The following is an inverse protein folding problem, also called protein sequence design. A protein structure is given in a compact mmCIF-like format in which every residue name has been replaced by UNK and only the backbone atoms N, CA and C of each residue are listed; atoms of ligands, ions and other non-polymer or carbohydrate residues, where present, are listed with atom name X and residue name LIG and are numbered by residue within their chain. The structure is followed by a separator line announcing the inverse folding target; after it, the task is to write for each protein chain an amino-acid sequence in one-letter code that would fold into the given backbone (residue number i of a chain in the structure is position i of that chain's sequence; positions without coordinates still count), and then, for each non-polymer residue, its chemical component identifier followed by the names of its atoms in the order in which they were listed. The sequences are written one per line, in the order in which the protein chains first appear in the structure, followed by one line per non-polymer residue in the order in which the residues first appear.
data_IF_061354444848
#
_entry.id   IF_061354444848
#
_cell.length_a   1.000
_cell.length_b   1.000
_cell.length_c   1.000
_cell.angle_alpha   90.00
_cell.angle_beta   90.00
_cell.angle_gamma   90.00
#
_symmetry.space_group_name_H-M   'P 1'
#
loop_
_entity.id
_entity.type
_entity.pdbx_description
1 polymer ?
#
# COMPACT_ATOMS: atom_id res chain seq x y z
N UNK A 1 -57.62 -3.05 -12.55
CA UNK A 1 -56.78 -2.38 -11.48
C UNK A 1 -56.11 -1.28 -11.99
N UNK A 2 -56.07 0.15 -12.25
CA UNK A 2 -55.16 1.15 -12.56
C UNK A 2 -53.48 1.11 -11.50
N UNK A 3 -52.75 0.98 -11.93
CA UNK A 3 -51.38 0.09 -11.07
C UNK A 3 -50.57 1.72 -11.44
N UNK A 4 -51.02 2.46 -11.83
CA UNK A 4 -50.15 3.93 -12.06
C UNK A 4 -49.83 4.82 -11.14
N UNK A 5 -50.88 4.59 -10.11
CA UNK A 5 -50.53 5.51 -9.12
C UNK A 5 -49.43 5.09 -8.01
N UNK A 6 -49.21 3.28 -7.65
CA UNK A 6 -48.88 2.78 -7.08
C UNK A 6 -47.69 2.39 -7.36
N UNK A 7 -47.12 2.63 -8.91
CA UNK A 7 -46.06 2.61 -9.85
C UNK A 7 -45.28 4.03 -9.41
N UNK A 8 -46.06 4.95 -9.46
CA UNK A 8 -45.29 6.37 -9.63
C UNK A 8 -44.32 6.19 -8.13
N UNK A 9 -45.42 6.31 -7.13
CA UNK A 9 -44.72 6.27 -5.69
C UNK A 9 -43.54 5.36 -5.32
N UNK A 10 -43.97 4.46 -5.54
CA UNK A 10 -42.29 2.85 -5.85
C UNK A 10 -41.47 3.51 -6.41
N UNK A 11 -41.88 4.21 -7.94
CA UNK A 11 -40.42 4.72 -8.72
C UNK A 11 -40.24 5.95 -8.14
N UNK A 12 -41.08 7.16 -7.84
CA UNK A 12 -40.37 8.07 -6.50
C UNK A 12 -39.50 7.78 -5.50
N UNK A 13 -39.63 6.83 -4.86
CA UNK A 13 -38.40 6.12 -4.01
C UNK A 13 -37.03 5.67 -4.15
N UNK A 14 -37.72 4.45 -5.40
CA UNK A 14 -36.46 4.37 -5.74
C UNK A 14 -35.68 5.43 -6.60
N UNK A 15 -35.80 6.47 -6.98
CA UNK A 15 -35.28 7.89 -7.77
C UNK A 15 -34.68 8.71 -6.51
N UNK A 16 -35.34 8.64 -5.47
CA UNK A 16 -34.64 9.12 -4.35
C UNK A 16 -33.50 8.63 -3.36
N UNK A 17 -33.38 7.10 -3.42
CA UNK A 17 -32.14 6.20 -3.05
C UNK A 17 -31.63 6.72 -3.70
N UNK A 18 -31.32 6.07 -5.31
CA UNK A 18 -30.60 6.24 -6.22
C UNK A 18 -29.69 8.08 -6.19
N UNK A 19 -30.57 8.71 -5.89
CA UNK A 19 -29.93 9.94 -5.80
C UNK A 19 -29.19 10.14 -4.78
N UNK A 20 -30.13 9.48 -3.58
CA UNK A 20 -28.91 10.10 -2.14
C UNK A 20 -27.08 9.31 -2.07
N UNK A 21 -27.60 7.80 -3.39
CA UNK A 21 -26.08 7.43 -3.38
C UNK A 21 -25.25 8.21 -4.06
N UNK A 22 -25.89 8.19 -5.13
CA UNK A 22 -25.16 9.56 -6.04
C UNK A 22 -24.78 10.92 -5.62
N UNK A 23 -25.24 11.35 -4.75
CA UNK A 23 -25.15 12.50 -4.05
C UNK A 23 -23.83 12.23 -2.69
N UNK A 24 -23.90 10.67 -2.11
CA UNK A 24 -22.60 10.28 -1.36
C UNK A 24 -21.46 10.10 -2.14
N UNK A 25 -21.97 9.96 -3.37
CA UNK A 25 -20.59 9.57 -4.44
C UNK A 25 -19.54 10.62 -4.53
N UNK A 26 -20.07 11.97 -4.79
CA UNK A 26 -19.34 13.12 -4.46
C UNK A 26 -19.17 13.58 -3.65
N UNK A 27 -19.76 13.60 -2.12
CA UNK A 27 -19.69 13.86 -1.03
C UNK A 27 -19.98 13.16 0.39
N UNK A 28 -19.12 11.98 0.08
CA UNK A 28 -19.33 11.11 0.88
C UNK A 28 -19.02 11.75 2.69
N UNK A 29 -19.69 11.30 3.44
CA UNK A 29 -19.68 11.49 5.11
C UNK A 29 -18.22 11.18 5.56
N UNK A 30 -17.46 12.16 6.10
CA UNK A 30 -16.50 12.29 6.76
C UNK A 30 -16.68 12.20 8.62
N UNK A 31 -17.71 12.95 8.94
CA UNK A 31 -17.45 13.85 10.41
C UNK A 31 -18.65 12.64 10.92
N UNK A 32 -19.39 11.74 10.55
CA UNK A 32 -20.88 11.93 11.25
C UNK A 32 -20.49 10.09 11.85
N UNK A 33 -20.07 9.53 12.97
CA UNK A 33 -19.84 8.38 13.40
C UNK A 33 -21.00 6.95 12.60
N UNK A 34 -22.61 7.57 13.12
CA UNK A 34 -23.46 6.76 12.43
C UNK A 34 -23.44 6.35 10.94
N UNK A 35 -22.81 7.52 10.39
CA UNK A 35 -23.50 7.29 8.49
C UNK A 35 -22.16 6.82 7.81
N UNK A 36 -20.65 7.03 8.24
CA UNK A 36 -19.62 6.87 8.22
C UNK A 36 -19.59 5.86 7.31
N UNK A 37 -19.60 4.47 7.95
CA UNK A 37 -19.40 3.01 7.62
C UNK A 37 -20.55 3.06 6.10
N UNK A 38 -21.91 3.42 6.12
CA UNK A 38 -22.71 3.53 5.20
C UNK A 38 -21.92 4.20 3.98
N UNK A 39 -21.94 5.91 4.53
CA UNK A 39 -21.23 6.59 3.51
C UNK A 39 -20.00 6.00 2.78
N UNK A 40 -18.81 5.51 3.46
CA UNK A 40 -17.97 4.65 2.80
C UNK A 40 -18.38 3.74 1.45
N UNK A 41 -19.28 2.45 2.11
CA UNK A 41 -19.56 1.64 1.15
C UNK A 41 -20.74 1.87 0.13
N UNK A 42 -21.35 2.94 0.37
CA UNK A 42 -22.19 3.65 -0.62
C UNK A 42 -21.30 4.74 -1.66
N UNK A 43 -20.83 4.65 -1.30
CA UNK A 43 -19.70 5.99 -2.02
C UNK A 43 -18.77 4.84 -2.90
N UNK A 44 -18.19 4.38 -2.20
CA UNK A 44 -17.36 3.19 -3.10
C UNK A 44 -18.45 2.33 -4.22
N UNK A 45 -18.91 2.11 -4.02
CA UNK A 45 -19.83 0.83 -4.48
C UNK A 45 -20.18 1.39 -5.72
N UNK A 46 -20.91 2.91 -5.70
CA UNK A 46 -21.39 3.42 -6.99
C UNK A 46 -20.21 4.27 -7.57
N UNK A 47 -19.05 4.86 -6.88
CA UNK A 47 -18.18 5.31 -8.08
C UNK A 47 -17.33 4.34 -8.82
N UNK A 48 -17.10 3.14 -8.17
CA UNK A 48 -16.49 1.99 -8.64
C UNK A 48 -17.16 0.82 -9.99
N UNK A 49 -18.62 1.10 -9.53
CA UNK A 49 -19.72 -0.11 -10.20
C UNK A 49 -20.55 1.38 -11.53
N UNK A 50 -20.33 2.51 -11.31
CA UNK A 50 -20.66 3.53 -11.60
C UNK A 50 -21.45 3.22 -13.11
N UNK A 51 -20.79 2.60 -14.09
CA UNK A 51 -21.20 2.05 -15.28
C UNK A 51 -22.09 1.12 -15.53
N UNK A 52 -22.10 0.47 -14.53
CA UNK A 52 -23.28 -1.07 -14.57
C UNK A 52 -24.80 -0.53 -13.34
N UNK A 53 -24.19 0.60 -12.68
CA UNK A 53 -25.74 1.30 -11.99
C UNK A 53 -26.30 1.98 -12.81
N UNK A 54 -25.69 2.81 -13.74
CA UNK A 54 -26.12 3.58 -14.65
C UNK A 54 -27.27 2.61 -15.37
N UNK A 55 -26.45 1.27 -16.06
CA UNK A 55 -27.56 0.65 -17.04
C UNK A 55 -28.56 -0.20 -16.00
N UNK A 56 -28.12 -0.38 -14.66
CA UNK A 56 -29.28 -1.04 -14.07
C UNK A 56 -30.40 0.19 -13.98
N UNK A 57 -29.81 1.57 -13.74
CA UNK A 57 -30.91 2.24 -13.17
C UNK A 57 -31.93 2.74 -14.16
N UNK A 58 -31.38 2.80 -15.74
CA UNK A 58 -31.83 3.10 -17.31
C UNK A 58 -32.97 1.78 -17.30
N UNK A 59 -32.43 0.55 -17.33
CA UNK A 59 -33.46 -0.45 -17.25
C UNK A 59 -34.69 -0.83 -16.39
N UNK A 60 -34.58 -0.15 -15.00
CA UNK A 60 -35.82 -0.02 -13.82
C UNK A 60 -36.35 1.30 -14.22
N UNK A 61 -35.99 2.08 -14.68
CA UNK A 61 -37.01 3.41 -15.21
C UNK A 61 -37.65 3.13 -16.54
N UNK A 62 -37.25 2.10 -17.37
CA UNK A 62 -37.70 1.94 -18.67
C UNK A 62 -38.82 1.06 -18.19
N UNK A 63 -38.69 0.12 -17.23
CA UNK A 63 -39.83 -0.77 -16.41
C UNK A 63 -41.23 -0.07 -15.79
N UNK A 64 -40.03 0.85 -14.67
CA UNK A 64 -41.62 2.06 -14.23
C UNK A 64 -42.53 2.97 -15.19
N UNK A 65 -41.61 3.56 -16.29
CA UNK A 65 -42.38 3.96 -17.60
C UNK A 65 -43.34 3.19 -18.25
N UNK A 66 -42.89 1.81 -18.65
CA UNK A 66 -44.00 0.92 -18.68
C UNK A 66 -45.13 0.61 -18.22
N UNK A 67 -44.91 0.38 -17.19
CA UNK A 67 -45.77 0.58 -15.87
C UNK A 67 -46.84 1.77 -15.14
N UNK A 68 -46.71 3.03 -16.13
CA UNK A 68 -47.65 4.07 -15.90
C UNK A 68 -47.16 5.41 -14.96
N UNK A 69 -45.83 4.77 -14.77
CA UNK A 69 -45.22 5.71 -13.18
C UNK A 69 -45.85 6.83 -13.79
N UNK A 70 -45.18 7.76 -15.13
CA UNK A 70 -45.04 9.43 -15.07
C UNK A 70 -46.45 9.62 -15.59
N UNK A 71 -47.62 9.22 -15.50
CA UNK A 71 -48.83 9.48 -15.38
C UNK A 71 -49.19 9.94 -14.31
N UNK A 72 -48.52 9.97 -12.98
CA UNK A 72 -48.55 10.54 -11.84
C UNK A 72 -47.78 11.74 -11.93
N UNK A 73 -47.86 12.75 -10.69
CA UNK A 73 -46.75 13.42 -10.14
C UNK A 73 -45.97 13.08 -9.47
N UNK A 74 -45.51 12.34 -8.24
CA UNK A 74 -44.74 11.37 -7.80
C UNK A 74 -43.87 10.54 -9.13
N UNK A 75 -44.49 10.24 -10.29
CA UNK A 75 -43.48 9.32 -11.24
C UNK A 75 -42.59 10.71 -11.82
N UNK A 76 -42.84 11.94 -12.22
CA UNK A 76 -42.49 12.81 -12.27
C UNK A 76 -41.78 12.82 -11.85
N UNK A 77 -41.69 13.63 -10.20
CA UNK A 77 -40.72 13.76 -9.51
C UNK A 77 -39.39 12.99 -9.63
N UNK A 78 -39.95 11.77 -9.46
CA UNK A 78 -38.86 10.66 -9.40
C UNK A 78 -37.87 10.43 -10.68
N UNK A 79 -38.76 11.14 -11.87
CA UNK A 79 -37.93 10.99 -13.45
C UNK A 79 -37.13 12.07 -12.99
N UNK A 80 -37.13 13.11 -12.68
CA UNK A 80 -36.24 14.53 -12.63
C UNK A 80 -35.18 14.13 -11.66
N UNK A 81 -35.44 13.54 -10.60
CA UNK A 81 -34.49 12.81 -9.52
C UNK A 81 -33.47 11.83 -10.40
N UNK A 82 -33.75 11.17 -11.21
CA UNK A 82 -33.47 9.92 -11.79
C UNK A 82 -32.32 10.56 -12.80
N UNK A 83 -32.95 11.74 -13.74
CA UNK A 83 -31.87 12.30 -14.78
C UNK A 83 -30.71 13.20 -13.71
N UNK A 84 -30.92 13.83 -12.87
CA UNK A 84 -30.30 14.33 -11.97
C UNK A 84 -29.22 13.06 -11.80
N UNK A 85 -29.43 12.00 -10.99
CA UNK A 85 -28.32 10.57 -10.74
C UNK A 85 -27.43 10.03 -12.38
N UNK A 86 -28.52 10.38 -13.31
CA UNK A 86 -27.57 10.07 -14.35
C UNK A 86 -26.21 10.53 -14.97
N UNK A 87 -27.19 12.02 -14.81
CA UNK A 87 -25.69 13.16 -15.24
C UNK A 87 -24.94 13.28 -14.08
N UNK A 88 -25.06 12.09 -12.60
CA UNK A 88 -23.86 12.26 -11.34
C UNK A 88 -23.04 10.87 -11.83
N UNK A 89 -23.90 10.31 -12.69
CA UNK A 89 -23.06 8.76 -12.96
C UNK A 89 -22.03 9.01 -14.21
N UNK A 90 -22.74 9.43 -14.88
CA UNK A 90 -21.97 9.83 -16.19
C UNK A 90 -20.76 11.03 -15.64
N UNK A 91 -20.67 11.69 -14.88
CA UNK A 91 -19.75 12.66 -14.64
C UNK A 91 -18.55 11.61 -13.75
N UNK A 92 -19.34 10.71 -12.94
CA UNK A 92 -18.33 9.61 -12.11
C UNK A 92 -17.55 8.77 -13.22
N UNK A 93 -18.06 8.06 -14.49
CA UNK A 93 -17.74 7.49 -15.06
C UNK A 93 -16.47 8.49 -15.97
N UNK A 94 -16.67 9.67 -16.07
CA UNK A 94 -15.57 10.29 -17.15
C UNK A 94 -14.65 10.50 -15.93
N UNK A 95 -14.43 10.74 -14.98
CA UNK A 95 -13.62 10.76 -13.85
C UNK A 95 -12.60 9.57 -13.77
N UNK A 96 -13.64 8.40 -13.62
CA UNK A 96 -13.02 7.02 -14.32
C UNK A 96 -11.84 6.95 -15.21
N UNK A 97 -12.70 7.59 -16.36
CA UNK A 97 -11.69 7.52 -17.54
C UNK A 97 -10.44 8.55 -17.82
N UNK A 98 -10.75 9.77 -16.60
CA UNK A 98 -9.84 11.03 -16.80
C UNK A 98 -8.64 10.29 -16.24
N UNK A 99 -8.66 9.36 -14.91
CA UNK A 99 -7.91 8.65 -14.57
C UNK A 99 -6.38 8.14 -15.59
N UNK A 100 -6.24 8.27 -16.58
CA UNK A 100 -5.70 7.86 -17.44
C UNK A 100 -4.48 8.51 -17.70
N UNK A 101 -5.29 9.96 -17.88
CA UNK A 101 -4.38 11.70 -18.20
C UNK A 101 -3.66 11.74 -16.54
N UNK A 102 -4.60 11.40 -15.40
CA UNK A 102 -3.89 11.79 -14.16
C UNK A 102 -2.40 11.10 -14.25
N UNK A 103 -2.98 9.72 -14.62
CA UNK A 103 -1.20 8.87 -14.15
C UNK A 103 -0.10 9.22 -15.33
N UNK A 104 -0.61 9.75 -16.66
CA UNK A 104 0.61 10.24 -17.86
C UNK A 104 1.39 11.52 -17.29
N UNK A 105 0.41 12.34 -16.59
CA UNK A 105 0.45 13.35 -15.85
C UNK A 105 1.44 13.28 -14.78
N UNK A 106 1.45 12.35 -13.79
CA UNK A 106 2.03 12.08 -13.15
C UNK A 106 3.46 11.08 -13.03
N UNK A 107 3.44 10.36 -14.32
CA UNK A 107 4.63 9.37 -14.66
C UNK A 107 5.62 9.81 -15.94
N UNK A 108 4.77 11.36 -16.66
CA UNK A 108 5.58 11.77 -17.61
C UNK A 108 7.12 11.84 -17.87
N UNK A 109 7.74 11.60 -16.39
CA UNK A 109 9.29 11.42 -17.08
C UNK A 109 9.78 10.22 -16.77
N UNK A 110 8.94 9.26 -17.03
CA UNK A 110 8.92 7.80 -16.53
C UNK A 110 8.65 7.26 -18.55
N UNK A 111 9.76 6.79 -19.25
CA UNK A 111 9.44 5.81 -20.25
C UNK A 111 8.38 4.77 -20.10
N UNK A 112 7.77 4.62 -21.43
CA UNK A 112 6.90 3.99 -21.31
C UNK A 112 7.04 2.57 -21.74
N UNK A 113 6.61 1.75 -21.45
CA UNK A 113 7.47 0.23 -21.16
C UNK A 113 6.90 -0.29 -22.65
N UNK A 114 7.56 -1.13 -23.29
CA UNK A 114 7.11 -1.96 -24.16
C UNK A 114 6.45 -2.66 -24.07
N UNK A 115 5.39 -2.75 -24.81
CA UNK A 115 4.07 -4.19 -24.66
C UNK A 115 4.75 -5.48 -24.94
N UNK A 116 5.52 -5.81 -23.82
CA UNK A 116 6.01 -7.61 -24.25
C UNK A 116 4.87 -8.21 -24.34
N UNK A 117 4.86 -9.61 -24.78
CA UNK A 117 3.50 -10.37 -24.38
C UNK A 117 3.81 -11.11 -23.35
N UNK A 118 2.68 -10.98 -22.54
CA UNK A 118 2.64 -11.59 -21.29
C UNK A 118 2.64 -13.12 -20.73
N UNK A 119 4.29 -13.22 -19.54
CA UNK A 119 4.14 -14.54 -20.04
C UNK A 119 2.76 -15.70 -19.33
N UNK A 120 3.07 -16.88 -19.81
CA UNK A 120 2.01 -17.65 -18.60
C UNK A 120 2.57 -17.84 -16.89
N UNK A 121 1.68 -17.93 -16.40
CA UNK A 121 2.33 -17.00 -14.64
C UNK A 121 1.50 -19.01 -14.02
N UNK A 122 2.02 -18.80 -12.80
CA UNK A 122 1.75 -20.06 -11.90
C UNK A 122 1.87 -19.48 -10.34
N UNK A 123 0.63 -20.12 -9.29
CA UNK A 123 0.63 -19.68 -8.10
C UNK A 123 1.17 -20.78 -6.92
N UNK A 124 2.09 -20.53 -6.22
CA UNK A 124 2.56 -21.50 -5.21
C UNK A 124 1.97 -21.18 -4.11
N UNK A 125 0.90 -21.59 -3.51
CA UNK A 125 -0.20 -21.33 -2.20
C UNK A 125 0.66 -21.79 -0.91
N UNK A 126 0.58 -20.71 0.06
CA UNK A 126 0.45 -20.85 1.60
C UNK A 126 1.84 -21.57 2.16
N UNK A 127 2.89 -20.78 1.33
CA UNK A 127 4.43 -21.16 1.09
C UNK A 127 4.53 -20.68 3.08
N UNK A 128 5.15 -21.35 3.96
CA UNK A 128 5.36 -20.80 5.74
C UNK A 128 6.82 -19.71 5.37
N UNK A 129 6.97 -18.81 5.81
CA UNK A 129 8.19 -18.08 5.75
C UNK A 129 8.22 -17.35 6.99
N UNK A 130 7.24 -18.05 7.98
CA UNK A 130 8.16 -17.56 9.67
C UNK A 130 7.12 -17.93 10.36
N UNK A 131 7.30 -18.53 11.81
CA UNK A 131 6.17 -18.38 12.52
C UNK A 131 6.34 -17.39 13.93
N UNK A 132 5.30 -16.56 14.56
CA UNK A 132 5.44 -15.63 15.29
C UNK A 132 3.82 -15.83 16.26
N UNK A 133 4.34 -15.34 17.24
CA UNK A 133 3.13 -15.38 18.41
C UNK A 133 2.43 -17.03 18.13
N UNK A 134 2.96 -18.10 17.89
CA UNK A 134 2.45 -19.52 17.76
C UNK A 134 1.88 -19.84 16.65
N UNK A 135 1.82 -18.83 15.99
CA UNK A 135 1.11 -18.48 14.29
C UNK A 135 2.33 -19.22 13.12
N UNK A 136 1.64 -19.99 12.49
CA UNK A 136 2.68 -19.95 11.23
C UNK A 136 2.14 -18.20 10.13
N UNK A 137 2.65 -17.70 10.07
CA UNK A 137 2.99 -16.63 9.01
C UNK A 137 3.16 -17.11 7.48
N UNK A 138 2.50 -16.70 6.82
CA UNK A 138 2.28 -17.78 5.22
C UNK A 138 2.91 -16.42 3.91
N UNK A 139 2.74 -17.18 2.75
CA UNK A 139 2.90 -16.29 1.70
C UNK A 139 2.17 -16.71 0.38
N UNK A 140 1.82 -15.85 -0.63
CA UNK A 140 1.78 -17.11 -1.39
C UNK A 140 2.38 -16.38 -3.03
N UNK A 141 3.01 -17.31 -3.83
CA UNK A 141 3.77 -16.38 -4.94
C UNK A 141 3.48 -16.60 -5.94
N UNK A 142 2.85 -15.85 -6.94
CA UNK A 142 2.58 -15.32 -8.12
C UNK A 142 4.00 -15.40 -8.98
N UNK A 143 4.48 -16.38 -9.91
CA UNK A 143 5.28 -16.01 -11.03
C UNK A 143 5.64 -16.32 -12.47
N UNK A 144 6.17 -16.49 -13.16
CA UNK A 144 6.03 -16.92 -14.34
C UNK A 144 6.45 -18.33 -14.46
N UNK A 145 5.43 -18.81 -15.58
CA UNK A 145 5.39 -20.35 -15.58
C UNK A 145 6.28 -20.85 -16.91
N UNK A 146 8.00 -19.85 -16.88
CA UNK A 146 8.92 -20.26 -17.98
C UNK A 146 10.06 -20.79 -16.92
N UNK A 147 10.99 -21.70 -17.61
CA UNK A 147 11.99 -21.68 -16.89
C UNK A 147 13.37 -20.27 -16.66
N UNK A 148 13.70 -20.17 -15.22
CA UNK A 148 14.33 -19.28 -15.19
C UNK A 148 15.57 -19.64 -16.40
N UNK A 149 16.38 -18.28 -16.42
CA UNK A 149 17.59 -17.90 -17.57
C UNK A 149 18.35 -17.71 -16.31
N UNK A 150 19.60 -18.63 -16.38
CA UNK A 150 21.19 -18.63 -15.64
C UNK A 150 21.49 -17.66 -16.05
N UNK A 151 22.13 -16.78 -14.34
CA UNK A 151 22.32 -15.50 -14.71
C UNK A 151 22.00 -14.34 -14.48
N UNK A 152 20.24 -14.56 -15.31
CA UNK A 152 19.08 -13.44 -15.36
C UNK A 152 18.38 -13.56 -14.17
N UNK A 153 18.71 -13.53 -13.02
CA UNK A 153 17.79 -13.32 -12.11
C UNK A 153 16.84 -12.29 -12.18
N UNK A 154 15.31 -12.83 -11.04
CA UNK A 154 14.05 -12.09 -11.39
C UNK A 154 14.02 -10.90 -10.60
N UNK A 155 13.42 -9.06 -10.84
CA UNK A 155 13.02 -8.54 -9.73
C UNK A 155 12.01 -9.48 -9.05
N UNK A 156 11.36 -8.76 -7.66
CA UNK A 156 10.72 -9.64 -6.78
C UNK A 156 9.92 -8.38 -6.04
N UNK A 157 8.86 -8.35 -5.98
CA UNK A 157 7.45 -7.78 -5.21
C UNK A 157 6.88 -8.25 -3.82
N UNK A 158 7.24 -7.36 -2.93
CA UNK A 158 6.32 -7.97 -1.87
C UNK A 158 5.17 -7.17 -1.71
N UNK A 159 3.80 -7.99 -1.94
CA UNK A 159 2.44 -7.60 -1.54
C UNK A 159 1.81 -7.76 0.07
N UNK A 160 1.70 -6.14 0.54
CA UNK A 160 1.61 -6.28 1.94
C UNK A 160 -0.54 -6.12 1.89
N UNK A 161 -1.36 -6.96 2.53
CA UNK A 161 -3.01 -6.45 1.98
C UNK A 161 -3.05 -5.39 3.34
N UNK A 162 -4.26 -4.72 3.19
CA UNK A 162 -5.20 -4.15 4.01
C UNK A 162 -6.01 -4.80 4.66
N UNK A 163 -6.50 -3.54 5.75
CA UNK A 163 -7.93 -3.98 6.50
C UNK A 163 -7.38 -3.57 7.41
N UNK A 164 -6.92 -2.18 7.94
CA UNK A 164 -7.25 -1.96 9.12
C UNK A 164 -6.64 -2.16 9.93
N UNK A 165 -5.07 -3.23 9.79
CA UNK A 165 -4.55 -4.07 10.70
C UNK A 165 -5.28 -5.16 11.12
N UNK A 166 -6.67 -5.36 11.61
CA UNK A 166 -7.90 -6.29 12.31
C UNK A 166 -8.34 -7.19 11.45
N UNK A 167 -8.32 -6.97 10.18
CA UNK A 167 -8.81 -7.66 9.27
C UNK A 167 -8.18 -7.87 8.23
N UNK A 168 -8.33 -8.93 6.84
CA UNK A 168 -7.44 -8.65 6.17
C UNK A 168 -7.13 -10.50 5.57
N UNK A 169 -6.84 -10.31 4.40
CA UNK A 169 -6.11 -11.81 3.55
C UNK A 169 -5.50 -11.37 2.60
N UNK A 170 -4.28 -12.30 2.29
CA UNK A 170 -3.04 -11.87 0.87
C UNK A 170 -3.73 -12.37 -0.25
N UNK A 171 -5.02 -13.13 0.06
CA UNK A 171 -5.68 -13.67 -1.16
C UNK A 171 -6.52 -12.75 -1.44
N UNK A 172 -7.10 -11.33 -1.11
CA UNK A 172 -8.06 -10.74 -1.53
C UNK A 172 -7.57 -9.36 -2.16
N UNK A 173 -6.19 -8.54 -2.09
CA UNK A 173 -5.87 -7.57 -2.42
C UNK A 173 -4.57 -7.91 -3.13
N UNK A 174 -4.50 -6.90 -4.01
CA UNK A 174 -3.01 -6.68 -4.95
C UNK A 174 -2.91 -7.69 -6.23
N UNK A 175 -4.10 -8.44 -6.28
CA UNK A 175 -4.31 -9.95 -7.41
C UNK A 175 -3.99 -8.88 -8.71
N UNK A 176 -4.64 -7.81 -8.90
CA UNK A 176 -4.30 -7.34 -10.81
C UNK A 176 -3.08 -6.79 -10.99
N UNK A 177 -2.63 -5.82 -9.51
CA UNK A 177 -0.89 -5.72 -10.04
C UNK A 177 0.04 -7.14 -9.84
N UNK A 178 -0.44 -7.75 -9.04
CA UNK A 178 0.59 -8.86 -9.22
C UNK A 178 1.00 -10.07 -9.85
N UNK A 179 -0.56 -9.87 -10.62
CA UNK A 179 -0.48 -11.33 -12.12
C UNK A 179 -0.08 -10.39 -12.99
N UNK A 180 -0.14 -9.23 -13.16
CA UNK A 180 0.23 -8.33 -14.42
C UNK A 180 1.91 -8.32 -14.16
N UNK A 181 2.21 -7.79 -12.71
CA UNK A 181 4.16 -7.66 -13.01
C UNK A 181 4.66 -9.55 -12.85
N UNK A 182 4.28 -10.37 -12.53
CA UNK A 182 4.38 -11.73 -12.72
C UNK A 182 4.18 -12.39 -14.36
N UNK A 183 3.41 -11.49 -14.74
CA UNK A 183 3.12 -11.54 -16.62
C UNK A 183 4.63 -10.74 -17.14
N UNK A 184 4.96 -10.13 -16.62
CA UNK A 184 6.50 -9.30 -17.10
C UNK A 184 7.91 -9.66 -16.20
N UNK A 185 7.49 -10.63 -15.80
CA UNK A 185 8.84 -11.54 -15.12
C UNK A 185 9.21 -11.54 -13.55
N UNK A 186 8.23 -10.84 -13.13
CA UNK A 186 8.55 -10.50 -11.89
C UNK A 186 8.24 -11.17 -10.66
N UNK A 187 8.60 -11.98 -9.77
CA UNK A 187 8.32 -12.74 -8.39
C UNK A 187 7.62 -12.31 -7.58
N UNK A 188 6.15 -12.46 -7.50
CA UNK A 188 5.33 -11.27 -6.89
C UNK A 188 4.74 -12.38 -5.25
N UNK A 189 5.76 -12.08 -4.10
CA UNK A 189 4.84 -12.57 -2.69
C UNK A 189 3.77 -11.83 -2.21
N UNK A 190 3.08 -12.55 -1.87
CA UNK A 190 1.46 -11.78 -1.19
C UNK A 190 1.51 -12.54 0.10
N UNK A 191 2.13 -11.70 1.63
CA UNK A 191 1.97 -11.64 2.57
C UNK A 191 1.08 -12.03 3.49
N UNK A 192 0.77 -12.37 4.71
CA UNK A 192 0.16 -12.45 5.94
C UNK A 192 1.20 -11.59 6.24
N UNK A 193 0.91 -11.25 7.70
CA UNK A 193 0.80 -10.75 9.01
C UNK A 193 -0.23 -11.03 9.94
N UNK A 194 0.90 -10.78 11.22
CA UNK A 194 -0.17 -11.11 12.47
C UNK A 194 -1.00 -9.86 12.19
N UNK A 195 -2.56 -10.22 13.27
CA UNK A 195 -3.69 -8.74 13.39
C UNK A 195 -3.89 -8.57 14.57
N UNK A 196 -4.39 -7.29 14.65
CA UNK A 196 -4.64 -6.63 15.93
C UNK A 196 -6.63 -7.64 16.43
N UNK A 197 -6.42 -7.37 17.54
CA UNK A 197 -6.15 -7.21 18.56
C UNK A 197 -4.67 -7.99 19.40
N UNK A 198 -4.59 -9.10 18.67
CA UNK A 198 -3.95 -10.51 18.93
C UNK A 198 -2.40 -10.20 18.86
N UNK A 199 -1.82 -9.20 17.88
CA UNK A 199 -1.14 -8.43 17.82
C UNK A 199 -0.89 -7.39 18.07
N UNK A 200 -0.22 -5.65 17.70
CA UNK A 200 0.20 -4.77 18.43
C UNK A 200 1.06 -4.21 17.35
N UNK A 201 1.26 -2.48 16.83
CA UNK A 201 2.64 -2.46 16.83
C UNK A 201 3.47 -2.54 17.40
N UNK A 202 5.18 -3.00 17.44
CA UNK A 202 5.14 -2.79 16.12
C UNK A 202 4.77 -3.99 15.00
N UNK A 203 4.32 -5.25 15.78
CA UNK A 203 4.24 -6.45 15.55
C UNK A 203 4.35 -6.75 13.90
N UNK A 204 3.17 -5.92 13.51
CA UNK A 204 2.94 -6.17 12.22
C UNK A 204 3.80 -5.93 11.04
N UNK A 205 4.79 -5.02 11.28
CA UNK A 205 5.85 -4.40 10.60
C UNK A 205 6.85 -5.16 10.77
N UNK A 206 7.37 -5.76 12.16
CA UNK A 206 8.30 -6.91 12.39
C UNK A 206 7.90 -8.13 11.14
N UNK A 207 6.67 -9.11 10.95
CA UNK A 207 6.59 -9.13 10.13
C UNK A 207 6.48 -9.53 9.01
N UNK A 208 6.27 -8.39 8.29
CA UNK A 208 6.58 -8.20 7.07
C UNK A 208 8.04 -7.56 6.62
N UNK A 209 8.74 -6.84 7.42
CA UNK A 209 10.36 -6.85 7.35
C UNK A 209 10.66 -8.25 7.36
N UNK A 210 10.21 -9.74 8.14
CA UNK A 210 10.90 -10.64 8.03
C UNK A 210 10.48 -11.37 6.94
N UNK A 211 9.33 -10.88 5.91
CA UNK A 211 9.09 -11.70 5.02
C UNK A 211 10.25 -11.08 4.13
N UNK A 212 10.45 -9.88 3.90
CA UNK A 212 11.28 -9.29 2.95
C UNK A 212 12.93 -10.31 3.18
N UNK A 213 13.24 -10.34 4.36
CA UNK A 213 14.16 -11.38 4.88
C UNK A 213 14.21 -12.18 4.26
N UNK A 214 13.11 -12.81 4.65
CA UNK A 214 13.11 -14.36 3.91
C UNK A 214 12.61 -14.60 2.53
N UNK A 215 12.60 -13.20 1.33
CA UNK A 215 12.55 -13.40 0.29
C UNK A 215 14.10 -13.53 -0.34
N UNK A 216 15.22 -12.66 0.68
CA UNK A 216 16.67 -12.21 -0.08
C UNK A 216 17.14 -13.96 0.39
N UNK A 217 16.99 -14.40 1.44
CA UNK A 217 17.66 -15.57 2.10
C UNK A 217 17.40 -16.38 0.95
N UNK A 218 16.05 -16.60 0.63
CA UNK A 218 15.60 -17.55 -0.34
C UNK A 218 15.60 -17.13 -1.82
N UNK A 219 16.41 -16.76 -2.38
CA UNK A 219 16.64 -15.37 -3.37
C UNK A 219 17.22 -16.21 -4.86
N UNK A 220 18.18 -17.79 -4.56
CA UNK A 220 18.66 -18.44 -5.57
C UNK A 220 17.12 -19.34 -5.85
N UNK A 221 16.53 -19.78 -4.76
CA UNK A 221 15.37 -21.09 -4.70
C UNK A 221 14.30 -20.37 -5.73
N UNK A 222 13.94 -19.07 -5.30
CA UNK A 222 13.16 -18.40 -6.05
C UNK A 222 13.84 -17.87 -7.74
N UNK A 223 14.68 -18.15 -7.98
CA UNK A 223 15.30 -17.48 -9.10
C UNK A 223 15.09 -15.71 -8.46
N UNK A 224 15.22 -15.37 -7.96
CA UNK A 224 15.15 -13.98 -7.62
C UNK A 224 16.80 -13.04 -7.27
N UNK A 225 16.70 -12.18 -7.92
CA UNK A 225 17.89 -10.60 -7.33
C UNK A 225 17.43 -10.57 -6.28
N UNK A 226 18.27 -11.20 -5.02
CA UNK A 226 18.75 -10.57 -3.84
C UNK A 226 18.69 -8.74 -3.14
N UNK A 227 19.35 -8.08 -4.24
CA UNK A 227 19.22 -6.83 -4.17
C UNK A 227 18.11 -5.69 -4.93
N UNK A 228 17.35 -6.81 -5.51
CA UNK A 228 16.00 -6.25 -6.59
C UNK A 228 14.94 -6.67 -5.66
N UNK A 229 14.60 -6.14 -4.78
CA UNK A 229 12.94 -6.46 -3.72
C UNK A 229 11.99 -5.16 -3.71
N UNK A 230 10.96 -5.13 -4.32
CA UNK A 230 10.33 -3.91 -3.94
C UNK A 230 9.06 -4.32 -3.95
N UNK A 231 7.92 -2.98 -3.03
CA UNK A 231 7.82 -3.69 -1.92
C UNK A 231 6.24 -2.96 -2.45
N UNK A 232 4.94 -3.03 -2.08
CA UNK A 232 3.44 -2.42 -2.07
C UNK A 232 2.23 -3.18 -1.05
N UNK A 233 1.38 -1.89 -1.19
CA UNK A 233 0.31 -2.71 -0.60
C UNK A 233 -0.70 -1.31 -0.22
N UNK A 234 -2.00 -1.47 -0.07
CA UNK A 234 -2.94 -0.63 0.27
C UNK A 234 -3.24 -0.90 1.79
N UNK A 235 -3.96 0.40 2.00
CA UNK A 235 -4.65 0.79 3.31
C UNK A 235 -3.39 0.59 4.49
N UNK A 236 -4.38 0.19 5.67
CA UNK A 236 -2.93 -0.63 6.75
C UNK A 236 -1.80 -1.13 5.86
N UNK A 237 -1.89 -1.84 4.47
CA UNK A 237 -0.64 -2.43 3.57
C UNK A 237 0.51 -1.64 3.44
N UNK A 238 -0.11 0.09 3.13
CA UNK A 238 0.38 0.83 2.73
C UNK A 238 0.78 1.38 3.38
N UNK A 239 0.81 1.92 4.48
CA UNK A 239 1.17 2.01 5.96
C UNK A 239 2.17 1.08 5.76
N UNK A 240 2.40 -0.49 6.24
CA UNK A 240 3.92 -0.70 6.19
C UNK A 240 4.33 -1.11 5.43
N UNK A 241 4.11 -1.29 4.01
CA UNK A 241 5.03 -1.28 3.27
C UNK A 241 5.84 0.60 2.89
N UNK A 242 5.45 1.62 3.57
CA UNK A 242 5.77 3.09 3.35
C UNK A 242 6.81 2.57 5.05
N UNK A 243 6.35 2.30 5.92
CA UNK A 243 7.03 1.64 7.33
C UNK A 243 8.40 0.91 6.88
N UNK A 244 8.49 0.14 5.75
CA UNK A 244 9.15 -1.04 5.83
C UNK A 244 10.10 -0.27 5.20
N UNK A 245 9.75 0.32 4.15
CA UNK A 245 10.60 0.99 2.88
C UNK A 245 11.60 2.09 4.33
N UNK A 246 11.24 2.91 4.66
CA UNK A 246 11.93 3.98 5.44
C UNK A 246 12.38 3.66 6.87
N UNK A 247 12.26 2.34 7.67
CA UNK A 247 13.15 1.77 8.47
C UNK A 247 13.74 0.52 8.22
N UNK A 248 14.50 0.54 7.01
CA UNK A 248 14.98 -0.65 6.19
C UNK A 248 16.27 -0.89 7.33
N UNK A 249 16.60 -2.43 7.56
CA UNK A 249 17.63 -2.08 8.91
C UNK A 249 17.66 -1.70 10.37
N UNK A 250 16.51 -1.06 10.47
CA UNK A 250 16.65 -0.56 11.58
C UNK A 250 16.01 -2.18 12.87
N UNK A 251 17.07 -1.85 13.75
CA UNK A 251 17.01 -3.66 14.58
C UNK A 251 15.84 -3.38 15.40
N UNK A 252 15.83 -2.27 16.15
CA UNK A 252 14.20 -1.97 16.92
C UNK A 252 13.26 -2.87 16.89
N UNK A 253 13.07 -3.11 14.94
CA UNK A 253 12.15 -3.46 13.93
C UNK A 253 12.29 -5.03 13.52
N UNK A 254 13.26 -6.06 13.79
CA UNK A 254 13.56 -7.05 13.64
C UNK A 254 14.29 -7.55 14.18
N UNK A 255 13.56 -8.40 15.91
CA UNK A 255 13.90 -8.95 16.99
C UNK A 255 13.77 -10.13 15.71
N UNK A 256 15.18 -10.83 16.49
CA UNK A 256 15.74 -12.33 16.44
C UNK A 256 16.40 -12.24 15.06
N UNK A 257 16.49 -11.32 14.06
CA UNK A 257 16.60 -11.05 12.96
C UNK A 257 17.67 -10.13 12.29
N UNK A 258 18.32 -9.34 13.41
CA UNK A 258 18.78 -7.85 13.29
C UNK A 258 19.44 -7.39 12.43
N UNK A 259 20.45 -9.01 12.02
CA UNK A 259 21.32 -8.52 11.23
C UNK A 259 20.68 -8.90 9.38
N UNK A 260 19.46 -9.18 9.65
CA UNK A 260 18.98 -9.25 7.91
C UNK A 260 18.92 -8.08 7.28
N UNK A 261 19.02 -8.17 6.04
CA UNK A 261 18.71 -6.82 5.27
C UNK A 261 17.26 -6.71 4.70
N UNK A 262 16.78 -5.78 5.53
CA UNK A 262 15.49 -5.20 5.11
C UNK A 262 15.17 -4.58 4.15
N UNK A 263 16.01 -3.90 3.30
CA UNK A 263 16.16 -2.84 2.44
C UNK A 263 15.21 -2.98 1.02
N UNK A 264 14.25 -2.17 0.97
CA UNK A 264 13.59 -2.24 -0.67
C UNK A 264 14.21 -1.48 -1.54
N UNK A 265 14.14 -1.87 -2.83
CA UNK A 265 14.45 -1.12 -4.49
C UNK A 265 13.71 0.17 -4.70
N UNK A 266 12.37 -0.32 -3.92
CA UNK A 266 10.95 1.04 -4.35
C UNK A 266 10.00 0.24 -3.27
N UNK A 267 9.44 1.67 -3.33
CA UNK A 267 7.63 1.15 -2.53
C UNK A 267 6.70 2.11 -3.56
N UNK A 268 5.71 1.23 -3.20
CA UNK A 268 4.14 1.97 -4.03
C UNK A 268 3.05 1.23 -3.05
N UNK A 269 3.29 2.41 -2.15
CA UNK A 269 2.35 2.65 -1.37
C UNK A 269 0.61 3.11 -1.50
N UNK A 270 -0.24 2.46 -1.94
CA UNK A 270 -1.68 2.70 -2.27
C UNK A 270 -2.65 3.16 -1.21
N UNK A 271 -2.89 4.28 -0.83
CA UNK A 271 -3.83 4.68 0.06
C UNK A 271 -3.59 4.34 1.44
N UNK A 272 -2.81 4.72 2.13
CA UNK A 272 -1.40 4.56 2.95
C UNK A 272 -2.26 5.71 4.13
N UNK A 273 -2.30 4.71 5.31
CA UNK A 273 -2.18 6.28 6.57
C UNK A 273 -0.72 6.51 6.74
N UNK A 274 -0.54 7.74 6.64
CA UNK A 274 0.74 8.43 6.83
C UNK A 274 1.58 8.73 8.11
N UNK A 275 0.53 9.36 8.51
CA UNK A 275 0.74 10.14 10.21
C UNK A 275 -0.55 9.61 11.19
N UNK A 276 -0.09 8.48 11.98
CA UNK A 276 -0.74 8.53 13.40
C UNK A 276 -1.23 9.52 14.64
N UNK A 277 0.05 10.40 14.22
CA UNK A 277 -0.24 11.59 15.46
C UNK A 277 -1.13 12.13 15.20
N UNK A 278 -1.78 12.57 13.64
CA UNK A 278 -2.62 13.31 13.24
C UNK A 278 -2.26 14.62 13.69
N UNK A 279 -1.09 15.14 13.26
CA UNK A 279 -0.81 16.49 13.78
C UNK A 279 -1.44 17.39 13.02
N UNK A 280 -2.06 17.23 11.42
CA UNK A 280 -2.75 18.07 10.69
C UNK A 280 -4.72 18.32 11.19
N UNK A 281 -4.81 16.92 11.99
CA UNK A 281 -6.29 17.37 12.42
C UNK A 281 -6.79 16.68 11.30
N UNK A 282 -6.39 15.79 10.74
CA UNK A 282 -7.29 15.56 9.42
C UNK A 282 -8.20 14.41 10.02
N UNK A 283 -8.20 13.26 10.57
CA UNK A 283 -8.95 12.60 10.66
C UNK A 283 -10.22 12.52 11.48
N UNK A 284 -11.10 11.96 11.45
CA UNK A 284 -12.13 11.76 12.20
C UNK A 284 -11.95 11.98 13.63
N UNK A 285 -12.72 12.76 14.41
CA UNK A 285 -12.58 12.92 15.89
C UNK A 285 -12.42 11.67 16.26
N UNK A 286 -11.53 11.55 17.22
CA UNK A 286 -11.15 10.16 18.12
C UNK A 286 -10.64 8.82 17.38
N UNK A 287 -10.34 9.02 15.76
CA UNK A 287 -10.17 7.77 15.30
C UNK A 287 -8.81 6.97 16.48
N UNK A 288 -8.19 7.95 17.13
CA UNK A 288 -7.31 7.68 17.66
C UNK A 288 -6.92 7.02 18.78
N UNK A 289 -7.69 7.44 19.76
CA UNK A 289 -8.39 6.81 20.80
C UNK A 289 -9.39 6.09 20.91
N UNK A 290 -10.18 6.07 19.68
CA UNK A 290 -11.51 5.04 19.75
C UNK A 290 -11.08 3.48 18.80
N UNK A 291 -9.81 4.23 17.91
CA UNK A 291 -9.39 2.79 17.04
C UNK A 291 -8.05 2.33 17.03
N UNK A 292 -7.41 3.55 17.06
CA UNK A 292 -6.01 3.27 16.33
C UNK A 292 -4.98 2.99 18.14
N UNK A 293 -5.24 3.36 19.30
CA UNK A 293 -5.33 3.35 20.42
C UNK A 293 -5.67 1.80 20.90
N UNK A 294 -6.56 1.70 20.95
CA UNK A 294 -7.61 0.05 21.45
C UNK A 294 -6.96 -1.29 21.09
N UNK A 295 -6.49 -0.84 19.48
CA UNK A 295 -6.95 -2.11 18.72
C UNK A 295 -5.28 -2.17 18.19
N UNK A 296 -4.53 -1.29 17.90
CA UNK A 296 -3.24 -1.58 17.19
C UNK A 296 -1.79 -1.34 17.95
N UNK A 297 -2.23 -0.08 18.30
CA UNK A 297 -1.10 0.78 19.31
C UNK A 297 -1.28 0.18 21.30
N UNK A 298 -2.17 -0.21 21.46
CA UNK A 298 -2.19 -0.56 22.79
C UNK A 298 -1.76 0.20 23.69
N UNK A 299 -1.75 1.61 23.55
CA UNK A 299 -1.64 2.76 24.05
C UNK A 299 -2.03 3.90 23.50
N UNK A 300 -2.24 5.15 24.19
CA UNK A 300 -2.56 6.51 24.35
C UNK A 300 -1.72 7.19 23.92
N UNK A 301 -1.59 8.04 22.50
CA UNK A 301 -1.40 9.15 22.02
C UNK A 301 -0.18 9.75 23.12
N UNK A 302 -1.10 10.52 23.77
CA UNK A 302 -0.50 11.96 24.58
C UNK A 302 0.07 11.21 25.74
N UNK A 303 0.23 9.56 26.21
CA UNK A 303 1.03 8.88 27.30
C UNK A 303 2.55 8.23 26.33
N UNK A 304 2.51 8.15 25.43
CA UNK A 304 3.77 7.47 24.21
C UNK A 304 4.20 7.60 23.37
N UNK A 305 3.95 9.27 22.93
CA UNK A 305 4.37 9.83 21.83
C UNK A 305 4.99 9.47 20.86
N UNK A 306 6.50 8.83 21.39
CA UNK A 306 7.50 7.94 21.08
C UNK A 306 7.08 6.91 19.99
N UNK A 307 6.16 6.55 20.42
CA UNK A 307 5.57 4.79 19.58
C UNK A 307 5.05 5.43 18.70
N UNK A 308 4.06 6.41 18.89
CA UNK A 308 3.14 6.43 17.88
C UNK A 308 3.60 7.62 16.45
N UNK A 309 4.90 8.32 16.79
CA UNK A 309 5.85 8.47 16.16
C UNK A 309 6.59 7.74 15.05
N UNK A 310 7.13 6.63 15.92
CA UNK A 310 7.69 5.39 15.31
C UNK A 310 6.88 4.68 14.63
N UNK A 311 5.23 5.00 14.57
CA UNK A 311 4.29 4.11 13.68
C UNK A 311 3.70 5.16 12.55
N UNK A 312 3.92 6.09 12.03
CA UNK A 312 3.86 7.34 11.56
C UNK A 312 5.23 7.17 10.54
N UNK A 313 4.91 6.84 9.36
CA UNK A 313 5.68 6.66 8.21
C UNK A 313 6.18 8.26 7.82
N UNK A 314 5.55 9.32 8.75
CA UNK A 314 5.75 10.60 7.74
C UNK A 314 7.20 11.04 8.99
N UNK A 315 7.15 10.68 10.21
CA UNK A 315 8.46 10.60 11.32
C UNK A 315 9.44 10.18 10.65
N UNK A 316 9.16 8.80 10.01
CA UNK A 316 10.57 8.23 9.74
C UNK A 316 11.16 8.71 7.75
N UNK A 317 10.56 9.30 7.17
CA UNK A 317 11.23 10.11 6.31
C UNK A 317 12.73 10.15 6.33
N UNK A 318 13.44 10.14 5.28
CA UNK A 318 15.23 10.34 5.33
C UNK A 318 15.83 10.55 3.98
N UNK A 319 16.66 11.28 4.16
CA UNK A 319 17.48 11.22 2.90
C UNK A 319 18.00 9.73 1.68
N UNK A 320 18.05 9.09 2.32
CA UNK A 320 18.32 7.55 1.79
C UNK A 320 16.88 6.68 1.35
N UNK A 321 15.75 7.33 1.88
CA UNK A 321 14.33 6.42 1.26
C UNK A 321 14.56 6.03 -0.20
N UNK A 322 13.85 5.15 -0.39
CA UNK A 322 14.12 4.09 -1.68
C UNK A 322 13.37 5.18 -2.73
N UNK A 323 13.28 5.22 -3.96
CA UNK A 323 12.24 5.42 -4.75
C UNK A 323 10.88 5.16 -4.16
N UNK A 324 9.73 6.34 -4.46
CA UNK A 324 8.18 6.09 -4.00
C UNK A 324 7.38 6.64 -4.88
N UNK A 325 6.70 5.65 -5.25
CA UNK A 325 5.49 6.03 -6.04
C UNK A 325 4.29 5.95 -5.29
N UNK A 326 3.46 6.85 -4.42
CA UNK A 326 2.49 7.24 -2.97
C UNK A 326 1.10 7.37 -4.24
N UNK A 327 -0.17 6.58 -4.04
CA UNK A 327 -0.79 6.59 -4.89
C UNK A 327 -2.50 7.04 -4.01
N UNK A 328 -3.52 7.60 -4.17
CA UNK A 328 -4.48 7.78 -3.22
C UNK A 328 -5.72 9.07 -3.80
N UNK A 329 -6.72 8.38 -3.32
CA UNK A 329 -7.87 8.89 -3.73
C UNK A 329 -8.06 10.10 -3.22
N UNK A 330 -8.78 11.20 -4.00
CA UNK A 330 -9.18 12.86 -3.25
C UNK A 330 -10.49 12.61 -2.77
N UNK A 331 -11.27 11.48 -2.67
CA UNK A 331 -12.50 11.23 -2.04
C UNK A 331 -12.60 9.89 -0.98
N UNK A 332 -11.12 9.37 -0.22
CA UNK A 332 -11.07 8.57 0.77
C UNK A 332 -11.44 9.19 2.17
N UNK A 333 -12.15 8.42 2.74
CA UNK A 333 -12.91 8.81 4.02
C UNK A 333 -12.42 8.08 4.68
N UNK A 334 -12.12 6.69 4.34
CA UNK A 334 -10.93 6.23 5.86
C UNK A 334 -9.51 6.46 5.79
N UNK A 335 -8.69 6.74 4.58
CA UNK A 335 -7.42 7.38 5.17
C UNK A 335 -7.46 8.78 4.58
N UNK A 336 -6.94 10.25 5.24
CA UNK A 336 -7.38 11.13 4.55
C UNK A 336 -6.52 11.43 3.67
N UNK A 337 -6.39 11.82 2.35
CA UNK A 337 -5.79 12.13 1.09
C UNK A 337 -4.90 13.36 1.67
N UNK A 338 -5.11 13.90 2.71
CA UNK A 338 -4.10 15.40 3.21
C UNK A 338 -2.74 14.49 3.91
N UNK A 339 -3.03 13.41 4.55
CA UNK A 339 -2.01 13.12 5.16
C UNK A 339 -0.89 12.58 3.95
N UNK A 340 -1.21 12.01 3.05
CA UNK A 340 -0.56 11.69 2.00
C UNK A 340 -0.06 12.95 1.04
N UNK A 341 -0.49 14.09 1.17
CA UNK A 341 0.00 15.41 0.44
C UNK A 341 1.59 15.00 1.38
N UNK A 342 0.76 15.49 2.75
CA UNK A 342 2.05 15.89 3.68
C UNK A 342 2.94 15.31 3.57
N UNK A 343 2.80 13.92 3.95
CA UNK A 343 3.88 12.60 3.59
C UNK A 343 4.75 12.85 2.15
N UNK A 344 4.33 13.16 0.90
CA UNK A 344 4.63 13.44 -0.21
C UNK A 344 5.77 14.35 -0.43
N UNK A 345 4.95 15.49 0.32
CA UNK A 345 5.63 17.11 0.89
C UNK A 345 7.23 17.11 1.47
N UNK A 346 7.26 16.55 2.67
CA UNK A 346 7.70 16.05 3.42
C UNK A 346 9.13 15.23 2.86
N UNK A 347 8.47 14.03 2.38
CA UNK A 347 9.17 13.11 1.53
C UNK A 347 10.74 13.64 0.41
N UNK A 348 9.78 14.30 -0.15
CA UNK A 348 10.18 15.18 -1.18
C UNK A 348 11.38 15.95 -1.27
N UNK A 349 11.17 16.98 0.17
CA UNK A 349 12.37 18.35 0.74
C UNK A 349 12.96 16.94 1.29
N UNK A 350 13.67 16.01 1.08
CA UNK A 350 14.59 15.43 2.30
C UNK A 350 15.23 13.74 1.14
N UNK A 351 13.99 13.42 0.32
CA UNK A 351 14.91 12.11 -0.42
C UNK A 351 15.66 12.54 -1.21
N UNK A 352 16.81 11.84 -1.84
CA UNK A 352 17.63 11.80 -2.81
C UNK A 352 17.07 10.98 -4.10
N UNK A 353 15.95 10.25 -3.91
CA UNK A 353 15.69 9.43 -5.08
C UNK A 353 14.51 9.96 -5.38
N UNK A 354 13.65 9.72 -6.74
CA UNK A 354 12.47 10.25 -7.17
C UNK A 354 11.14 9.91 -6.02
N UNK A 355 10.48 10.68 -6.05
CA UNK A 355 9.44 10.40 -5.48
C UNK A 355 8.05 10.84 -6.17
N UNK A 356 7.34 10.00 -6.71
CA UNK A 356 6.41 10.28 -7.58
C UNK A 356 4.75 10.54 -6.36
N UNK A 357 3.89 11.14 -7.26
CA UNK A 357 2.77 11.32 -5.99
C UNK A 357 1.10 11.04 -7.53
N UNK A 358 0.78 10.35 -7.45
CA UNK A 358 -0.90 10.52 -7.85
C UNK A 358 -2.00 10.03 -7.18
N UNK A 359 -2.59 11.61 -7.36
CA UNK A 359 -3.84 11.99 -7.01
C UNK A 359 -5.17 11.55 -8.22
N UNK A 360 -5.86 10.18 -7.19
CA UNK A 360 -6.83 10.41 -8.53
C UNK A 360 -8.07 11.11 -8.23
N UNK A 361 -8.90 11.81 -8.65
CA UNK A 361 -10.15 12.35 -8.73
C UNK A 361 -11.58 11.98 -8.60
N UNK A 362 -12.15 11.90 -7.99
CA UNK A 362 -13.46 11.27 -7.43
C UNK A 362 -12.95 9.84 -7.15
N UNK A 363 -12.02 9.08 -6.75
CA UNK A 363 -11.27 7.77 -6.11
C UNK A 363 -11.87 8.25 -4.51
N UNK A 364 -12.51 6.73 -4.58
CA UNK A 364 -12.33 6.58 -2.98
C UNK A 364 -11.55 5.43 -2.38
N UNK A 365 -11.50 5.00 -0.87
CA UNK A 365 -10.58 4.14 -0.79
C UNK A 365 -10.68 2.76 -1.27
N UNK A 366 -9.69 2.05 -1.41
CA UNK A 366 -9.69 1.25 -2.10
C UNK A 366 -10.46 0.75 -3.59
N UNK A 367 -10.02 1.56 -3.96
CA UNK A 367 -11.01 1.64 -6.03
C UNK A 367 -10.03 0.50 -6.92
N UNK A 368 -8.62 -0.32 -6.58
CA UNK A 368 -8.06 -1.19 -7.26
C UNK A 368 -8.83 -2.54 -6.89
N UNK A 369 -9.87 -2.74 -5.70
CA UNK A 369 -10.54 -3.91 -5.75
C UNK A 369 -11.81 -3.86 -6.50
N UNK A 370 -11.99 -3.38 -7.57
CA UNK A 370 -12.84 -3.70 -8.80
C UNK A 370 -12.21 -3.09 -9.67
N UNK A 371 -11.93 -4.45 -11.35
CA UNK A 371 -11.77 -4.29 -12.04
C UNK A 371 -12.34 -3.17 -13.13
N UNK A 372 -11.86 -1.67 -12.93
CA UNK A 372 -12.80 -0.48 -13.29
C UNK A 372 -11.27 -0.36 -14.03
N UNK A 373 -12.03 0.79 -15.14
CA UNK A 373 -10.84 1.43 -15.89
C UNK A 373 -9.85 2.01 -15.30
N UNK A 374 -10.26 2.78 -13.70
CA UNK A 374 -9.28 3.81 -12.96
C UNK A 374 -8.50 2.75 -12.76
N UNK A 375 -8.73 1.52 -12.00
CA UNK A 375 -7.83 0.44 -11.38
C UNK A 375 -6.52 0.01 -12.57
N UNK A 376 -7.37 -0.49 -13.54
CA UNK A 376 -6.79 -0.99 -14.91
C UNK A 376 -5.25 0.11 -14.80
N UNK A 377 -5.81 1.59 -15.39
CA UNK A 377 -4.84 2.49 -15.74
C UNK A 377 -4.01 2.88 -13.99
N UNK A 378 -3.98 2.83 -13.06
CA UNK A 378 -3.41 2.64 -12.00
C UNK A 378 -2.53 1.55 -11.87
N UNK A 379 -2.86 0.23 -11.84
CA UNK A 379 -2.24 -0.54 -11.65
C UNK A 379 -1.20 -0.36 -12.69
N UNK A 380 -1.48 -0.75 -14.44
CA UNK A 380 -0.09 -0.33 -15.24
C UNK A 380 0.47 0.94 -14.70
N UNK A 381 0.17 1.82 -13.93
CA UNK A 381 0.99 3.47 -13.55
C UNK A 381 1.98 2.15 -12.36
N UNK A 382 1.75 1.53 -11.70
CA UNK A 382 2.36 1.01 -10.46
C UNK A 382 3.10 -0.24 -11.06
N UNK A 383 2.70 -0.36 -11.99
CA UNK A 383 3.97 -1.56 -12.78
C UNK A 383 4.53 -0.71 -13.74
N UNK A 384 4.75 0.26 -14.09
CA UNK A 384 5.48 0.97 -15.06
C UNK A 384 6.40 1.25 -14.21
N UNK A 385 6.20 2.41 -13.36
CA UNK A 385 6.95 2.55 -12.34
C UNK A 385 8.16 1.80 -11.74
N UNK A 386 7.40 0.46 -10.91
CA UNK A 386 8.18 -0.49 -10.94
C UNK A 386 9.25 -1.07 -11.85
N UNK A 387 8.80 -1.53 -12.68
CA UNK A 387 9.58 -1.56 -14.28
C UNK A 387 10.62 -0.90 -14.66
N UNK A 388 10.76 0.72 -14.49
CA UNK A 388 11.18 1.92 -14.69
C UNK A 388 12.73 1.45 -13.92
N UNK A 389 12.12 1.67 -12.51
CA UNK A 389 13.24 1.16 -11.65
C UNK A 389 14.24 0.81 -11.35
N UNK A 390 13.62 -0.98 -11.90
CA UNK A 390 14.43 -1.87 -12.03
C UNK A 390 15.08 -2.07 -13.19
N UNK A 391 14.54 -1.61 -14.47
CA UNK A 391 15.67 -0.77 -15.79
C UNK A 391 16.55 0.14 -15.89
N UNK A 392 16.48 0.96 -14.73
CA UNK A 392 17.16 1.45 -14.21
C UNK A 392 18.64 1.07 -13.67
N UNK A 393 17.91 0.27 -12.74
CA UNK A 393 18.83 -0.61 -11.56
C UNK A 393 20.22 -1.59 -12.53
N UNK A 394 19.03 -2.23 -13.92
CA UNK A 394 20.20 -2.84 -14.64
C UNK A 394 21.06 -1.76 -15.49
N UNK A 395 20.88 -0.70 -15.83
CA UNK A 395 21.34 0.13 -16.63
C UNK A 395 22.50 1.08 -15.71
N UNK A 396 22.50 1.01 -14.44
CA UNK A 396 23.04 2.14 -13.56
C UNK A 396 24.81 1.38 -13.36
N UNK A 397 25.55 2.42 -12.93
CA UNK A 397 26.77 1.70 -13.33
C UNK A 397 27.87 0.67 -12.15
N UNK A 398 26.63 0.52 -11.30
CA UNK A 398 27.19 -1.15 -10.73
C UNK A 398 26.37 -2.63 -11.13
N UNK A 399 26.11 -2.23 -12.80
CA UNK A 399 25.94 -3.30 -13.40
C UNK A 399 26.45 -3.84 -14.47
N UNK A 400 27.35 -2.21 -14.59
CA UNK A 400 28.59 -2.54 -15.54
C UNK A 400 30.00 -3.41 -14.90
N UNK A 401 29.64 -3.47 -13.65
CA UNK A 401 31.05 -3.86 -12.61
C UNK A 401 30.97 -5.65 -12.65
N UNK A 402 32.29 -5.78 -13.08
CA UNK A 402 32.98 -6.86 -13.34
C UNK A 402 32.77 -7.90 -11.26
N UNK A 403 32.64 -8.94 -11.11
CA UNK A 403 32.41 -9.60 -10.22
C UNK A 403 33.76 -8.90 -9.33
N UNK A 404 34.74 -8.76 -10.02
CA UNK A 404 35.89 -8.78 -9.26
C UNK A 404 36.32 -7.00 -8.59
N UNK A 405 35.52 -6.08 -9.48
CA UNK A 405 35.05 -4.70 -8.95
C UNK A 405 34.47 -4.69 -8.11
N UNK A 406 33.12 -5.57 -8.00
CA UNK A 406 32.26 -5.32 -7.19
C UNK A 406 33.16 -5.57 -5.64
N UNK A 407 33.90 -6.77 -5.72
CA UNK A 407 34.66 -7.21 -4.77
C UNK A 407 35.62 -6.22 -4.03
N UNK A 408 36.60 -5.60 -5.04
CA UNK A 408 37.26 -4.57 -4.79
C UNK A 408 36.72 -3.33 -4.32
N UNK A 409 35.70 -3.09 -4.65
CA UNK A 409 34.78 -1.70 -4.04
C UNK A 409 34.13 -2.19 -2.89
N UNK A 410 33.65 -3.55 -2.07
CA UNK A 410 33.59 -3.60 -0.94
C UNK A 410 34.53 -3.81 -0.31
N UNK A 411 35.76 -4.28 -0.68
CA UNK A 411 36.87 -4.24 0.33
C UNK A 411 37.73 -2.53 0.54
N UNK A 412 37.49 -2.51 -0.60
CA UNK A 412 37.27 -0.82 -0.52
C UNK A 412 36.67 0.12 0.38
N UNK A 413 35.66 -0.18 0.77
CA UNK A 413 34.75 0.32 1.65
C UNK A 413 35.11 -0.21 3.43
N UNK A 414 35.25 -1.45 3.31
CA UNK A 414 35.37 -2.52 4.58
C UNK A 414 36.57 -1.45 5.17
N UNK A 415 37.96 -1.65 4.26
CA UNK A 415 39.43 -0.64 4.47
C UNK A 415 39.08 0.46 4.91
N UNK A 416 38.23 1.60 4.42
CA UNK A 416 37.77 3.05 4.91
C UNK A 416 37.14 2.89 6.22
N UNK A 417 36.26 1.84 6.45
CA UNK A 417 35.71 2.56 7.51
C UNK A 417 36.53 1.51 8.80
N UNK A 418 37.86 0.57 8.53
CA UNK A 418 38.70 0.27 9.20
C UNK A 418 39.63 1.34 9.82
N UNK A 419 39.96 1.96 8.81
CA UNK A 419 40.55 3.59 8.67
C UNK A 419 40.36 4.32 9.25
N UNK A 420 39.09 4.74 9.35
CA UNK A 420 38.29 5.40 10.46
C UNK A 420 37.85 5.45 11.47
N UNK A 421 37.62 3.93 12.12
CA UNK A 421 37.92 3.47 13.06
C UNK A 421 39.72 3.89 13.95
N UNK A 422 40.44 3.29 13.09
CA UNK A 422 41.38 3.44 13.63
C UNK A 422 42.31 5.21 13.95
N UNK A 423 41.76 6.29 13.14
CA UNK A 423 41.99 7.46 13.50
C UNK A 423 41.10 8.59 14.49
N UNK A 424 40.57 7.51 15.22
CA UNK A 424 39.19 8.30 16.31
C UNK A 424 40.46 8.76 18.02
N UNK A 425 41.07 10.27 17.88
CA UNK A 425 42.09 10.36 18.60
C UNK A 425 41.80 10.42 20.30
N UNK A 426 40.32 9.32 20.44
CA UNK A 426 39.02 9.70 21.58
C UNK A 426 39.51 8.40 22.51
N UNK A 427 40.37 7.32 21.79
CA UNK A 427 40.34 5.54 22.23
C UNK A 427 41.34 5.98 23.55
N UNK A 428 40.98 5.38 24.54
CA UNK A 428 41.85 4.94 25.27
C UNK A 428 43.18 4.48 24.78
N UNK A 429 44.25 4.43 25.44
CA UNK A 429 45.42 3.93 25.20
C UNK A 429 45.37 2.39 26.37
N UNK A 430 46.39 1.26 25.33
CA UNK A 430 46.38 -0.12 25.91
C UNK A 430 47.50 0.00 27.05
N UNK A 431 47.42 1.08 27.70
CA UNK A 431 48.77 1.05 28.44
C UNK A 431 48.42 1.66 30.03
N UNK A 432 47.05 1.34 30.19
CA UNK A 432 46.65 1.81 31.83
C UNK A 432 46.56 0.54 32.39
N UNK A 433 46.58 -0.68 31.83
CA UNK A 433 46.40 -1.96 32.56
C UNK A 433 47.06 -2.08 33.98
N UNK A 434 46.33 -1.42 35.21
CA UNK A 434 46.73 -1.73 36.71
C UNK A 434 46.40 -3.10 37.15
N UNK A 435 47.83 -3.92 37.40
CA UNK A 435 47.88 -5.36 37.85
C UNK A 435 46.73 -5.87 39.23
N UNK A 436 46.28 -6.79 38.37
CA UNK A 436 45.16 -8.08 39.71
C UNK A 436 45.51 -7.85 40.89
N UNK A 437 44.90 -7.38 42.26
CA UNK A 437 45.48 -8.81 43.20
C UNK A 437 44.59 -10.09 43.34
N UNK A 438 45.42 -10.69 42.83
CA UNK A 438 44.46 -12.48 43.26
C UNK A 438 44.84 -12.73 44.85
N UNK A 439 43.42 -13.23 44.71
CA UNK A 439 43.35 -14.88 45.44
C UNK A 439 43.19 -14.62 46.78
N UNK A 440 42.09 -14.76 47.63
CA UNK A 440 41.83 -16.01 48.29
C UNK A 440 39.91 -16.66 47.72
N UNK A 441 39.86 -17.86 47.98
CA UNK A 441 38.63 -18.71 48.13
C UNK A 441 38.80 -19.56 48.97
N UNK A 442 37.76 -20.23 49.61
CA UNK A 442 37.92 -21.33 50.05
C UNK A 442 36.39 -21.70 49.94
N UNK A 443 36.30 -22.76 49.30
CA UNK A 443 35.25 -23.87 48.62
C UNK A 443 34.39 -24.12 49.90
N UNK A 444 33.15 -25.32 49.55
CA UNK A 444 32.29 -24.91 50.08
C UNK A 444 31.72 -26.45 51.01
N UNK A 445 30.74 -26.16 51.72
CA UNK A 445 29.67 -27.43 52.01
C UNK A 445 28.49 -26.86 52.01
#
# INVERSE_FOLDING_TARGET
MDTAPASGWAYLGVSVNNAVYTLNAFRPNRRNKLLFGWSFFASWITIELAPYLLVLQMLTTALFIRKGALRTTPGKVGMVLTLGSWAGMAATIRQSYAARQEVRDALRDLAEVDPSDPLPIRWERRIQFARAGGRALRMDIVRPDVADVPGQPRPALVQVHGGGWVLGFKDRQGQLLMRQMASKGWVCCNVDYRLSPAATFPDHLVDVKRAIAWVREHAEELGVDPAFIAITGGSAGGHLTALAALTANQERFQPGFERADTSVAAAVPFYGVFDFTNRNGVWPPDTQRQFLGPWVMKSDPDEAAEQWEAASPIDQVHGAAPPFFVIHGDKDVLAPVEDARTFVEELRAVSTQPVYYLELKGAQHAFETFTSVRANAVVDSAARFLQAVFDAYLTGPEAEATPAEVVEAVEGRLGSDLADEAADPTAPSADDADPDPAADAPAPV
#
